data_IF_716809544456
#
_entry.id   IF_716809544456
#
_cell.length_a   1.000
_cell.length_b   1.000
_cell.length_c   1.000
_cell.angle_alpha   90.00
_cell.angle_beta   90.00
_cell.angle_gamma   90.00
#
_symmetry.space_group_name_H-M   'P 1'
#
loop_
_entity.id
_entity.type
_entity.pdbx_description
1 polymer ?
#
# COMPACT_ATOMS: atom_id res chain seq x y z
N UNK A 1 6.11 -12.11 7.60
CA UNK A 1 7.06 -11.49 6.70
C UNK A 1 8.03 -11.37 7.58
N UNK A 2 8.98 -12.15 8.55
CA UNK A 2 10.52 -11.96 9.13
C UNK A 2 10.79 -10.72 7.95
N UNK A 3 11.77 -10.03 8.42
CA UNK A 3 12.96 -9.11 8.05
C UNK A 3 13.27 -9.40 6.69
N UNK A 4 13.40 -10.59 6.66
CA UNK A 4 13.73 -12.02 5.55
C UNK A 4 12.81 -12.03 4.08
N UNK A 5 11.72 -11.39 4.37
CA UNK A 5 10.70 -11.75 3.00
C UNK A 5 10.35 -11.14 1.99
N UNK A 6 11.05 -9.71 2.21
CA UNK A 6 10.76 -8.92 1.11
C UNK A 6 12.52 -8.57 0.65
N UNK A 7 13.58 -9.13 -0.28
CA UNK A 7 14.90 -9.26 -0.61
C UNK A 7 15.16 -8.29 -1.04
N UNK A 8 14.41 -7.33 -2.01
CA UNK A 8 15.12 -5.74 -2.08
C UNK A 8 15.08 -4.86 -1.52
N UNK A 9 14.36 -4.75 0.11
CA UNK A 9 14.18 -4.39 1.42
C UNK A 9 15.36 -4.24 2.02
N UNK A 10 16.01 -5.55 2.44
CA UNK A 10 17.39 -6.35 2.86
C UNK A 10 18.60 -5.59 2.51
N UNK A 11 18.60 -5.66 0.93
CA UNK A 11 19.50 -5.28 1.03
C UNK A 11 19.99 -3.99 0.42
N UNK A 12 21.43 -2.71 1.37
CA UNK A 12 21.23 -1.58 1.28
C UNK A 12 21.59 -1.02 0.01
N UNK A 13 20.01 -1.38 -0.61
CA UNK A 13 20.39 -0.74 -2.28
C UNK A 13 19.86 0.53 -3.17
N UNK A 14 20.78 1.12 -3.15
CA UNK A 14 20.45 2.58 -3.71
C UNK A 14 19.13 2.55 -4.76
N UNK A 15 18.84 1.57 -5.24
CA UNK A 15 18.03 2.24 -6.39
C UNK A 15 16.77 2.38 -5.39
N UNK A 16 16.22 3.26 -6.53
CA UNK A 16 14.31 3.83 -6.23
C UNK A 16 13.86 2.72 -6.32
N UNK A 17 13.12 3.03 -5.12
CA UNK A 17 11.86 2.18 -4.89
C UNK A 17 10.29 2.60 -4.63
N UNK A 18 10.13 3.98 -4.08
CA UNK A 18 9.28 4.74 -4.48
C UNK A 18 9.14 6.25 -4.47
N UNK A 19 8.28 6.38 -5.57
CA UNK A 19 8.29 8.30 -6.16
C UNK A 19 7.08 8.52 -5.23
N UNK A 20 7.34 9.47 -4.05
CA UNK A 20 6.16 10.24 -3.59
C UNK A 20 6.33 11.62 -4.08
N UNK A 21 5.28 12.35 -4.70
CA UNK A 21 5.15 13.75 -5.29
C UNK A 21 6.58 13.77 -5.85
N UNK A 22 7.22 14.57 -5.26
CA UNK A 22 8.32 15.07 -5.81
C UNK A 22 9.22 14.72 -5.13
N UNK A 23 9.89 13.52 -4.23
CA UNK A 23 10.18 12.88 -3.45
C UNK A 23 10.83 11.42 -4.11
N UNK A 24 12.06 11.30 -4.29
CA UNK A 24 12.49 9.62 -4.61
C UNK A 24 12.58 9.37 -2.98
N UNK A 25 12.53 7.87 -2.69
CA UNK A 25 12.99 6.99 -1.67
C UNK A 25 13.68 6.06 -2.20
N UNK A 26 15.09 5.51 -2.07
CA UNK A 26 15.69 4.36 -2.35
C UNK A 26 14.99 2.61 -1.50
N UNK A 27 14.64 1.91 -1.93
CA UNK A 27 15.24 0.98 -1.01
C UNK A 27 16.04 0.77 -0.13
N UNK A 28 16.83 1.11 0.32
CA UNK A 28 17.96 0.95 1.54
C UNK A 28 16.82 2.59 2.67
N UNK A 29 16.18 3.48 2.02
CA UNK A 29 15.60 4.58 2.73
C UNK A 29 14.43 4.07 3.29
N UNK A 30 13.37 3.21 2.45
CA UNK A 30 12.26 2.89 2.45
C UNK A 30 12.59 1.82 3.87
N UNK A 31 13.39 1.14 4.13
CA UNK A 31 13.98 -0.04 4.71
C UNK A 31 14.54 0.70 6.27
N UNK A 32 15.32 1.77 5.79
CA UNK A 32 15.31 2.49 7.86
C UNK A 32 13.99 2.83 7.95
N UNK A 33 13.47 3.52 7.22
CA UNK A 33 11.79 4.16 7.79
C UNK A 33 11.15 2.92 8.37
N UNK A 34 11.27 1.82 7.65
CA UNK A 34 10.05 0.94 8.58
C UNK A 34 10.42 0.40 9.49
N UNK A 35 12.04 0.05 9.63
CA UNK A 35 12.76 -0.06 11.02
C UNK A 35 12.95 0.80 12.17
N UNK A 36 12.66 2.06 12.11
CA UNK A 36 12.84 2.91 12.79
C UNK A 36 10.84 2.89 13.18
N UNK A 37 10.32 2.69 12.24
CA UNK A 37 9.17 3.04 12.92
C UNK A 37 8.79 1.35 13.83
N UNK A 38 8.89 0.52 13.08
CA UNK A 38 8.80 -0.76 13.86
C UNK A 38 9.32 -1.06 15.20
N UNK A 39 10.16 -0.25 15.66
CA UNK A 39 10.69 0.16 16.87
C UNK A 39 10.25 0.61 17.98
N UNK A 40 9.90 1.74 17.13
CA UNK A 40 8.82 2.66 17.50
C UNK A 40 7.54 2.33 18.17
N UNK A 41 7.04 1.71 17.55
CA UNK A 41 5.84 0.92 17.49
C UNK A 41 5.87 -0.36 18.62
N UNK A 42 7.43 -0.76 18.80
CA UNK A 42 7.00 -1.63 19.83
C UNK A 42 7.26 -1.13 21.22
N UNK A 43 7.85 0.06 21.36
CA UNK A 43 7.68 0.77 22.71
C UNK A 43 8.88 0.00 23.39
N UNK A 44 10.32 -0.54 23.49
CA UNK A 44 10.49 -1.79 23.76
C UNK A 44 10.51 -2.79 24.46
N UNK A 45 8.82 -3.23 24.02
CA UNK A 45 8.71 -4.61 23.47
C UNK A 45 9.21 -5.84 22.76
N UNK A 46 9.67 -6.72 22.87
CA UNK A 46 10.25 -7.73 22.08
C UNK A 46 8.94 -8.32 20.71
N UNK A 47 7.78 -7.98 21.27
CA UNK A 47 6.85 -8.49 20.17
C UNK A 47 5.86 -7.59 19.96
N UNK A 48 5.01 -7.46 19.34
CA UNK A 48 3.23 -7.31 19.54
C UNK A 48 2.49 -8.13 19.61
N UNK A 49 2.67 -9.54 19.17
CA UNK A 49 2.05 -10.28 19.34
C UNK A 49 0.81 -10.37 19.03
N UNK A 50 0.71 -10.16 17.30
CA UNK A 50 -0.55 -10.05 16.48
C UNK A 50 -1.14 -9.14 16.97
N UNK A 51 -0.97 -8.01 17.80
CA UNK A 51 -2.02 -6.52 18.24
C UNK A 51 -2.39 -5.97 16.43
N UNK A 52 -3.52 -5.55 16.82
CA UNK A 52 -4.59 -5.02 15.72
C UNK A 52 -4.09 -3.62 15.76
N UNK A 53 -2.85 -3.18 14.45
CA UNK A 53 -2.86 -2.16 14.43
C UNK A 53 -3.60 -1.31 13.23
N UNK A 54 -4.69 -0.30 13.29
CA UNK A 54 -5.40 -0.42 12.07
C UNK A 54 -4.56 1.45 11.77
N UNK A 55 -4.92 1.61 10.39
CA UNK A 55 -3.91 3.14 9.80
C UNK A 55 -4.79 3.23 8.40
N UNK A 56 -5.04 4.90 8.93
CA UNK A 56 -5.78 5.68 7.51
C UNK A 56 -4.87 7.06 7.23
N UNK A 57 -4.25 6.45 5.92
CA UNK A 57 -3.20 6.60 5.37
C UNK A 57 -3.61 6.67 3.72
N UNK A 58 -3.81 7.33 3.25
CA UNK A 58 -3.24 7.34 1.60
C UNK A 58 -2.25 6.64 1.13
N UNK A 59 -2.20 6.50 -0.09
CA UNK A 59 -0.98 5.65 -0.89
C UNK A 59 0.25 6.98 -1.22
N UNK A 60 1.01 6.45 0.15
CA UNK A 60 2.26 7.73 -0.05
C UNK A 60 3.64 6.44 0.46
N UNK A 61 4.60 7.28 0.74
CA UNK A 61 5.76 6.54 1.49
C UNK A 61 5.65 6.08 2.73
N UNK A 62 4.62 6.50 3.70
CA UNK A 62 4.06 6.49 5.36
C UNK A 62 3.07 5.45 5.34
N UNK A 63 2.82 5.05 3.89
CA UNK A 63 1.49 4.07 4.18
C UNK A 63 2.64 2.93 3.99
N UNK A 64 3.51 2.58 2.89
CA UNK A 64 4.47 1.34 3.11
C UNK A 64 5.40 1.51 4.60
N UNK A 65 5.74 2.31 5.12
CA UNK A 65 5.98 2.32 6.32
C UNK A 65 5.23 1.86 7.47
N UNK A 66 4.26 2.62 7.49
CA UNK A 66 3.17 2.06 8.91
C UNK A 66 3.17 0.65 8.12
N UNK A 67 2.93 -0.28 7.01
CA UNK A 67 2.15 -1.56 6.43
C UNK A 67 3.65 -2.37 6.95
N UNK A 68 4.55 -2.24 6.61
CA UNK A 68 5.45 -3.12 6.27
C UNK A 68 6.18 -2.80 7.89
N UNK A 69 6.11 -1.59 8.77
CA UNK A 69 6.83 -1.31 10.15
C UNK A 69 5.63 -2.46 10.90
N UNK A 70 4.16 -2.57 11.10
CA UNK A 70 3.46 -3.26 11.63
C UNK A 70 3.54 -4.72 11.17
N UNK A 71 3.91 -4.88 10.21
CA UNK A 71 4.38 -6.25 10.06
C UNK A 71 5.72 -6.61 10.83
N UNK A 72 6.83 -5.77 10.90
CA UNK A 72 8.27 -6.26 11.35
C UNK A 72 8.21 -6.43 13.01
N UNK A 73 7.15 -5.95 13.26
CA UNK A 73 7.04 -6.00 14.69
C UNK A 73 6.11 -6.84 15.02
N UNK A 74 5.29 -7.18 14.28
CA UNK A 74 4.70 -8.62 14.98
C UNK A 74 3.33 -8.26 15.00
N UNK A 75 2.32 -6.88 14.20
CA UNK A 75 1.65 -6.81 14.49
C UNK A 75 0.79 -7.34 13.21
N UNK A 76 -0.97 -6.70 13.53
CA UNK A 76 -1.45 -7.04 12.60
C UNK A 76 -2.17 -6.19 11.55
N UNK A 77 -1.71 -5.24 10.29
CA UNK A 77 -2.08 -4.72 9.93
C UNK A 77 -3.33 -4.23 9.45
N UNK A 78 -4.23 -3.28 9.16
CA UNK A 78 -5.78 -3.14 8.85
C UNK A 78 -5.79 -1.95 8.28
N UNK A 79 -5.23 -1.26 7.03
CA UNK A 79 -5.77 -0.66 6.20
C UNK A 79 -6.75 -0.07 5.84
N UNK A 80 -7.15 0.94 5.99
CA UNK A 80 -8.56 1.40 6.44
C UNK A 80 -9.06 2.36 4.97
N UNK A 81 -10.43 2.19 4.47
CA UNK A 81 -10.41 3.52 3.26
C UNK A 81 -10.70 4.92 4.42
N UNK A 82 -9.82 5.94 3.33
CA UNK A 82 -9.48 7.26 3.78
C UNK A 82 -10.98 7.96 3.41
N UNK A 83 -11.89 6.88 2.51
CA UNK A 83 -12.98 7.91 2.15
C UNK A 83 -14.37 7.16 3.16
N UNK A 84 -13.92 6.58 3.84
CA UNK A 84 -14.94 5.77 4.87
C UNK A 84 -15.67 6.31 5.62
N UNK A 85 -17.23 6.89 5.54
CA UNK A 85 -17.37 7.26 6.74
C UNK A 85 -17.66 6.78 7.95
N UNK A 86 -17.52 7.62 9.13
CA UNK A 86 -17.46 7.59 10.58
C UNK A 86 -17.94 5.83 10.48
N UNK A 87 -19.63 5.82 10.71
CA UNK A 87 -20.31 4.69 10.93
C UNK A 87 -19.27 3.65 10.41
N UNK A 88 -18.87 3.62 9.12
CA UNK A 88 -18.43 2.74 8.94
C UNK A 88 -16.87 2.18 9.29
N UNK A 89 -15.98 2.94 9.89
CA UNK A 89 -15.05 3.33 10.50
C UNK A 89 -14.66 2.56 12.01
N UNK A 90 -15.76 2.92 13.16
CA UNK A 90 -16.56 2.45 13.93
C UNK A 90 -16.51 0.70 13.87
N UNK A 91 -17.15 0.47 12.61
CA UNK A 91 -17.61 -1.19 13.08
C UNK A 91 -16.17 -2.22 12.74
N UNK A 92 -15.56 -1.57 11.42
CA UNK A 92 -14.15 -1.68 11.10
C UNK A 92 -13.37 -1.76 12.70
N UNK A 93 -12.98 -0.87 13.09
CA UNK A 93 -12.34 -0.45 14.31
C UNK A 93 -12.96 -1.72 15.47
N UNK A 94 -13.91 -1.54 15.45
CA UNK A 94 -14.53 -2.33 16.78
C UNK A 94 -14.50 -4.09 16.33
N UNK A 95 -14.94 -4.29 15.33
CA UNK A 95 -14.76 -6.20 15.03
C UNK A 95 -14.02 -6.40 14.85
N UNK A 96 -12.51 -5.69 13.99
CA UNK A 96 -11.31 -6.23 14.48
C UNK A 96 -10.58 -5.86 15.91
N UNK A 97 -11.36 -5.28 16.67
CA UNK A 97 -11.02 -4.82 18.28
C UNK A 97 -9.54 -4.30 17.83
N UNK A 98 -9.02 -2.93 17.41
CA UNK A 98 -8.29 -2.29 16.81
C UNK A 98 -7.53 -2.10 18.27
N UNK A 99 -6.37 -1.88 18.61
CA UNK A 99 -5.94 -1.19 20.00
C UNK A 99 -5.23 0.05 19.76
N UNK A 100 -4.91 -0.02 18.36
CA UNK A 100 -3.81 1.57 17.95
C UNK A 100 -4.15 2.13 16.65
N UNK A 101 -4.17 3.31 16.12
CA UNK A 101 -4.60 4.15 14.67
C UNK A 101 -3.78 4.58 14.50
N UNK A 102 -3.19 4.53 13.17
CA UNK A 102 -1.99 5.51 13.13
C UNK A 102 -2.70 6.74 11.81
N UNK A 103 -2.79 7.56 11.96
CA UNK A 103 -3.22 8.95 11.08
C UNK A 103 -1.98 10.05 10.93
N UNK A 104 -2.01 10.77 9.80
CA UNK A 104 -1.38 11.95 9.82
C UNK A 104 -2.63 12.98 9.59
N UNK A 105 -1.95 14.50 9.73
CA UNK A 105 -2.82 15.71 9.37
C UNK A 105 -3.70 15.20 9.73
N UNK A 106 -4.48 16.10 8.59
CA UNK A 106 -6.35 16.31 8.71
C UNK A 106 -7.35 15.07 9.26
N UNK A 107 -6.45 14.08 8.67
CA UNK A 107 -6.66 12.64 9.25
C UNK A 107 -7.00 12.43 10.33
N UNK A 108 -5.89 12.54 11.73
CA UNK A 108 -5.96 12.63 12.51
C UNK A 108 -6.56 13.17 13.72
N UNK A 109 -6.76 14.46 12.97
CA UNK A 109 -8.03 15.76 13.91
C UNK A 109 -9.29 14.70 13.17
N UNK A 110 -9.37 14.16 12.06
CA UNK A 110 -10.60 13.66 11.73
C UNK A 110 -11.46 12.72 13.09
N UNK A 111 -10.26 12.00 13.18
CA UNK A 111 -10.17 10.77 13.70
C UNK A 111 -10.08 10.80 15.49
N UNK A 112 -10.32 11.67 16.52
CA UNK A 112 -9.88 11.94 17.67
C UNK A 112 -11.25 11.64 18.21
N UNK A 113 -12.37 11.86 18.05
CA UNK A 113 -13.75 11.25 18.47
C UNK A 113 -14.06 10.55 18.45
N UNK A 114 -13.73 9.37 17.43
CA UNK A 114 -13.71 8.18 17.01
C UNK A 114 -13.05 7.26 18.29
N UNK A 115 -11.71 7.64 18.39
CA UNK A 115 -10.83 7.03 19.05
C UNK A 115 -10.99 7.03 20.23
N UNK A 116 -11.11 8.26 20.61
CA UNK A 116 -11.23 8.48 22.28
C UNK A 116 -12.43 7.50 22.79
N UNK A 117 -13.57 7.25 22.04
CA UNK A 117 -14.67 7.05 22.18
C UNK A 117 -14.61 5.18 22.67
N UNK A 118 -13.89 4.49 21.82
CA UNK A 118 -13.37 3.35 21.43
C UNK A 118 -12.11 2.97 22.23
N UNK A 119 -11.85 4.01 23.03
CA UNK A 119 -10.53 3.77 23.83
C UNK A 119 -9.51 3.46 22.86
N UNK A 120 -8.83 3.48 21.92
CA UNK A 120 -8.21 3.26 20.62
C UNK A 120 -7.10 4.48 21.09
N UNK A 121 -5.68 3.98 21.24
CA UNK A 121 -4.84 5.07 20.92
C UNK A 121 -4.37 5.18 19.63
N UNK A 122 -4.67 6.97 18.91
CA UNK A 122 -4.40 7.63 18.25
C UNK A 122 -3.52 8.05 17.83
N UNK A 123 -2.12 8.08 17.38
CA UNK A 123 -0.85 8.16 17.06
C UNK A 123 -0.80 9.08 15.16
N UNK A 124 0.71 9.35 14.94
CA UNK A 124 1.35 9.74 13.74
C UNK A 124 2.39 9.01 13.46
N UNK A 125 2.46 8.86 12.20
CA UNK A 125 3.59 8.33 11.74
C UNK A 125 4.75 8.74 12.27
N UNK A 126 5.23 10.34 12.51
CA UNK A 126 6.13 10.54 13.20
C UNK A 126 6.41 10.67 14.09
N UNK A 127 5.21 10.74 15.47
CA UNK A 127 5.28 10.32 17.09
C UNK A 127 5.78 8.76 16.99
N UNK A 128 5.60 8.12 16.25
CA UNK A 128 6.12 6.45 16.30
C UNK A 128 7.66 6.59 15.89
N UNK A 129 8.11 7.43 15.13
CA UNK A 129 9.23 7.29 14.61
C UNK A 129 10.23 7.65 15.85
N UNK A 130 9.25 9.57 16.02
CA UNK A 130 10.23 9.70 17.02
C UNK A 130 10.73 9.21 18.35
N UNK A 131 9.76 8.40 18.96
CA UNK A 131 9.82 7.63 19.96
C UNK A 131 10.58 6.44 20.02
N UNK A 132 11.26 5.58 18.83
CA UNK A 132 12.10 5.19 18.65
C UNK A 132 13.32 5.62 19.41
N UNK A 133 13.48 5.04 20.59
CA UNK A 133 15.07 5.40 21.11
C UNK A 133 16.32 5.17 20.83
N UNK A 134 16.87 5.79 20.10
CA UNK A 134 18.25 5.94 18.99
C UNK A 134 19.44 5.13 19.78
N UNK A 135 19.32 4.91 21.67
CA UNK A 135 19.96 4.43 22.52
C UNK A 135 19.54 2.98 22.84
N UNK A 136 18.83 2.98 22.50
CA UNK A 136 17.81 1.18 22.87
C UNK A 136 17.17 0.49 21.36
N UNK A 137 17.69 0.37 20.61
CA UNK A 137 17.37 -0.32 19.34
C UNK A 137 17.16 -2.08 19.77
N UNK A 138 16.06 -2.32 20.28
CA UNK A 138 15.58 -3.51 20.45
C UNK A 138 15.78 -4.66 19.42
N UNK A 139 16.09 -5.72 19.28
CA UNK A 139 16.26 -6.09 18.19
C UNK A 139 14.98 -7.01 17.52
N UNK A 140 14.17 -6.22 16.08
CA UNK A 140 13.03 -6.94 15.85
C UNK A 140 12.90 -8.06 15.76
N UNK A 141 11.31 -8.69 16.01
CA UNK A 141 10.99 -10.01 16.61
C UNK A 141 11.80 -11.15 15.37
N UNK A 142 11.89 -11.90 15.33
CA UNK A 142 11.45 -13.61 14.40
C UNK A 142 10.13 -13.85 14.02
N UNK A 143 9.24 -13.11 12.45
CA UNK A 143 8.03 -13.23 12.50
C UNK A 143 7.93 -14.61 11.89
N UNK A 144 7.22 -15.69 12.61
CA UNK A 144 6.62 -17.15 11.63
C UNK A 144 5.89 -16.87 10.63
N UNK A 145 5.81 -17.56 9.50
CA UNK A 145 4.98 -17.45 8.70
C UNK A 145 3.55 -17.96 9.23
N UNK A 146 3.44 -18.58 9.52
CA UNK A 146 2.08 -18.76 9.67
C UNK A 146 1.28 -17.59 10.71
N UNK A 147 1.55 -17.20 11.34
CA UNK A 147 0.82 -15.39 12.30
C UNK A 147 0.66 -15.24 10.96
N UNK A 148 -0.90 -13.89 11.73
CA UNK A 148 -1.81 -12.86 10.84
C UNK A 148 -0.77 -12.20 10.65
N UNK A 149 -1.22 -11.16 9.64
CA UNK A 149 -0.43 -10.02 8.97
C UNK A 149 -1.10 -9.11 8.33
N UNK A 150 -1.91 -9.07 7.55
CA UNK A 150 -2.94 -8.08 7.50
C UNK A 150 -4.26 -8.49 7.71
N UNK A 151 -5.72 -7.91 7.79
CA UNK A 151 -6.80 -7.94 7.73
C UNK A 151 -7.93 -6.75 6.91
N UNK A 152 -8.01 -6.91 6.20
CA UNK A 152 -9.16 -6.67 5.02
C UNK A 152 -10.76 -6.50 5.00
N UNK A 153 -10.87 -5.42 5.31
CA UNK A 153 -12.24 -4.80 5.20
C UNK A 153 -13.02 -5.70 3.63
N UNK A 154 -13.88 -6.59 3.92
CA UNK A 154 -15.15 -6.28 2.42
C UNK A 154 -16.16 -6.15 2.63
N UNK A 155 -17.11 -5.06 1.67
CA UNK A 155 -18.52 -5.52 1.44
C UNK A 155 -18.79 -6.95 1.11
N UNK A 156 -18.91 -7.48 2.54
CA UNK A 156 -19.81 -8.76 2.37
C UNK A 156 -20.86 -8.84 1.69
N UNK A 157 -21.92 -10.02 1.99
CA UNK A 157 -23.46 -10.00 1.07
C UNK A 157 -24.11 -9.76 2.18
N UNK A 158 -23.96 -9.01 3.56
CA UNK A 158 -24.60 -8.21 4.32
C UNK A 158 -24.19 -7.07 4.48
N UNK A 159 -24.90 -5.85 4.94
CA UNK A 159 -24.89 -4.47 4.75
C UNK A 159 -23.73 -4.53 5.81
N UNK A 160 -22.62 -4.55 6.15
CA UNK A 160 -21.55 -4.48 7.05
C UNK A 160 -20.38 -5.20 6.41
N UNK A 161 -18.94 -4.22 6.38
CA UNK A 161 -18.01 -4.89 5.90
C UNK A 161 -17.44 -5.82 6.93
N UNK A 162 -16.72 -7.14 6.44
CA UNK A 162 -16.29 -8.46 6.90
C UNK A 162 -14.70 -8.23 6.77
N UNK A 163 -14.29 -8.56 8.40
CA UNK A 163 -12.65 -8.58 8.59
C UNK A 163 -12.21 -9.69 7.48
N UNK A 164 -11.08 -10.03 6.90
CA UNK A 164 -10.93 -10.92 5.90
C UNK A 164 -9.10 -10.78 6.54
N UNK A 165 -8.76 -11.80 7.32
CA UNK A 165 -7.33 -12.68 7.71
C UNK A 165 -6.33 -13.38 6.92
N UNK A 166 -5.10 -12.52 6.89
CA UNK A 166 -4.03 -13.16 5.85
C UNK A 166 -3.00 -13.27 6.49
N UNK A 167 -2.63 -14.56 6.31
CA UNK A 167 -1.38 -15.01 7.16
C UNK A 167 0.18 -14.17 6.03
N UNK A 168 1.24 -13.87 7.06
CA UNK A 168 2.17 -13.27 5.83
C UNK A 168 3.01 -14.68 4.94
N UNK A 169 2.31 -16.11 5.46
CA UNK A 169 2.30 -17.77 4.17
C UNK A 169 1.17 -17.09 3.01
N UNK A 170 0.36 -16.34 3.64
CA UNK A 170 -0.92 -16.75 2.58
C UNK A 170 -0.11 -15.33 1.66
N UNK A 171 0.14 -14.49 2.18
CA UNK A 171 0.54 -13.33 1.25
C UNK A 171 1.75 -13.35 0.58
N UNK A 172 2.91 -14.12 1.18
CA UNK A 172 3.64 -14.35 0.34
C UNK A 172 3.89 -15.52 -1.17
N UNK A 173 2.61 -16.38 -0.69
CA UNK A 173 2.72 -17.36 -1.94
C UNK A 173 1.62 -16.62 -2.75
N UNK A 174 1.23 -15.42 -2.43
CA UNK A 174 0.11 -14.86 -3.72
C UNK A 174 1.24 -13.95 -4.65
N UNK A 175 2.51 -13.05 -3.56
CA UNK A 175 3.09 -12.31 -4.38
C UNK A 175 4.01 -13.01 -5.49
N UNK A 176 4.99 -14.13 -4.33
CA UNK A 176 5.72 -15.35 -5.54
C UNK A 176 5.11 -15.60 -6.62
N UNK A 177 3.86 -15.92 -6.76
CA UNK A 177 2.49 -16.65 -8.17
C UNK A 177 2.43 -15.63 -8.79
N UNK A 178 2.40 -14.12 -8.52
CA UNK A 178 1.72 -13.21 -9.19
C UNK A 178 3.40 -12.76 -10.07
N UNK A 179 4.27 -12.69 -9.36
CA UNK A 179 5.79 -12.32 -9.66
C UNK A 179 6.06 -13.30 -11.08
N UNK A 180 6.13 -14.25 -10.52
CA UNK A 180 6.38 -15.11 -11.56
C UNK A 180 5.50 -15.67 -13.00
N UNK A 181 3.63 -15.58 -12.79
CA UNK A 181 2.84 -15.65 -13.39
C UNK A 181 2.94 -14.02 -14.49
N UNK A 182 3.28 -12.76 -13.83
CA UNK A 182 3.36 -12.06 -14.51
C UNK A 182 4.93 -10.80 -15.12
N UNK A 183 6.06 -12.10 -15.08
CA UNK A 183 7.15 -11.65 -15.43
C UNK A 183 7.74 -10.76 -14.86
N UNK A 184 7.59 -10.14 -13.32
CA UNK A 184 8.12 -8.71 -12.56
C UNK A 184 9.68 -8.68 -12.74
N UNK A 185 10.44 -7.72 -12.61
CA UNK A 185 12.02 -7.70 -12.67
C UNK A 185 11.69 -6.16 -11.90
N UNK A 186 12.99 -6.36 -11.46
CA UNK A 186 13.22 -5.46 -11.02
C UNK A 186 14.01 -4.02 -11.91
N UNK A 187 13.45 -3.84 -13.50
CA UNK A 187 13.48 -2.57 -13.94
C UNK A 187 12.11 -1.86 -14.56
N UNK A 188 10.91 -2.94 -13.88
CA UNK A 188 9.61 -2.60 -13.95
C UNK A 188 9.08 -1.29 -13.13
N UNK A 189 8.67 -0.56 -13.52
CA UNK A 189 8.37 0.97 -12.79
C UNK A 189 6.66 1.39 -13.15
N UNK A 190 5.83 1.17 -12.32
CA UNK A 190 4.29 1.06 -12.24
C UNK A 190 3.80 2.59 -11.16
N UNK A 191 2.64 2.88 -12.14
CA UNK A 191 2.17 4.14 -10.97
C UNK A 191 0.85 3.64 -9.87
N UNK A 192 0.62 3.57 -8.77
CA UNK A 192 -0.28 3.39 -7.63
C UNK A 192 -0.73 4.29 -7.36
N UNK A 193 -1.94 4.23 -8.02
CA UNK A 193 -3.29 5.01 -7.99
C UNK A 193 -4.61 4.16 -7.60
N UNK A 194 -4.76 3.19 -7.68
CA UNK A 194 -5.54 2.11 -6.68
C UNK A 194 -5.70 2.01 -5.41
N UNK A 195 -6.64 1.72 -4.60
CA UNK A 195 -6.61 2.37 -3.38
C UNK A 195 -5.90 1.06 -2.27
N UNK A 196 -5.15 1.47 -1.58
CA UNK A 196 -4.59 0.59 -0.61
C UNK A 196 -5.01 0.12 0.52
N UNK A 197 -6.19 -0.22 0.47
CA UNK A 197 -7.33 -0.91 1.61
C UNK A 197 -7.73 -1.81 0.36
N UNK A 198 -7.17 -2.24 -0.87
CA UNK A 198 -7.81 -3.34 -1.58
C UNK A 198 -6.56 -4.24 -1.65
N UNK A 199 -6.55 -5.45 -1.77
CA UNK A 199 -5.90 -6.65 -2.59
C UNK A 199 -5.01 -6.10 -3.88
N UNK A 200 -5.76 -5.55 -4.44
CA UNK A 200 -5.17 -5.24 -5.71
C UNK A 200 -4.26 -4.25 -5.84
N UNK A 201 -4.11 -2.95 -5.17
CA UNK A 201 -3.68 -1.76 -4.61
C UNK A 201 -2.38 -2.55 -3.55
N UNK A 202 -2.52 -3.48 -2.72
CA UNK A 202 -1.75 -3.63 -1.30
C UNK A 202 -0.95 -5.01 -2.17
N UNK A 203 -1.37 -5.79 -2.59
CA UNK A 203 -0.58 -7.13 -3.08
C UNK A 203 0.17 -7.18 -4.72
N UNK A 204 -1.17 -6.57 -5.63
CA UNK A 204 -0.79 -6.93 -7.14
C UNK A 204 -0.03 -5.78 -7.57
N UNK A 205 0.47 -4.94 -7.08
CA UNK A 205 1.26 -3.01 -7.29
C UNK A 205 1.96 -3.27 -6.26
N UNK A 206 2.02 -3.04 -5.22
CA UNK A 206 3.17 -2.73 -4.21
C UNK A 206 3.95 -3.72 -3.74
N UNK A 207 3.09 -4.77 -3.24
CA UNK A 207 3.85 -5.84 -2.50
C UNK A 207 4.86 -6.60 -3.83
N UNK A 208 4.49 -6.74 -4.68
CA UNK A 208 4.92 -7.30 -6.10
C UNK A 208 5.90 -6.70 -6.46
N UNK A 209 6.15 -5.69 -6.22
CA UNK A 209 7.26 -4.24 -6.75
C UNK A 209 8.29 -4.26 -6.34
N UNK A 210 7.67 -4.38 -4.30
CA UNK A 210 8.98 -4.13 -3.30
C UNK A 210 9.35 -5.14 -3.05
N UNK A 211 8.59 -6.92 -3.59
CA UNK A 211 9.29 -8.08 -4.28
C UNK A 211 10.23 -8.06 -4.76
N UNK A 212 9.77 -7.75 -5.70
CA UNK A 212 11.01 -7.75 -7.44
C UNK A 212 11.94 -6.69 -7.59
N UNK A 213 11.77 -5.66 -6.99
CA UNK A 213 12.85 -4.90 -6.97
C UNK A 213 12.48 -3.52 -7.97
N UNK A 214 11.06 -3.43 -8.60
CA UNK A 214 10.90 -2.67 -8.97
C UNK A 214 10.48 -1.06 -8.98
N UNK A 215 10.51 -0.10 -9.62
CA UNK A 215 9.98 1.51 -8.82
C UNK A 215 8.17 1.48 -8.43
N UNK A 216 7.95 2.08 -7.84
CA UNK A 216 5.97 2.59 -7.91
C UNK A 216 6.16 4.46 -7.39
N UNK A 217 5.30 4.96 -8.25
CA UNK A 217 5.01 6.03 -8.46
C UNK A 217 3.53 6.40 -7.37
N UNK A 218 3.67 6.63 -6.25
CA UNK A 218 2.40 6.80 -4.95
C UNK A 218 1.79 8.02 -6.11
N UNK A 219 0.49 7.74 -6.15
CA UNK A 219 -0.68 8.80 -6.02
C UNK A 219 -1.33 8.68 -5.12
N UNK A 220 -1.93 9.10 -4.34
CA UNK A 220 -3.12 9.35 -3.67
C UNK A 220 -4.73 9.35 -4.13
N UNK A 221 -4.51 9.79 -5.47
CA UNK A 221 -5.85 9.51 -6.25
C UNK A 221 -5.72 9.61 -7.89
N UNK A 222 -6.30 8.85 -8.60
CA UNK A 222 -6.30 8.82 -9.92
C UNK A 222 -5.94 10.37 -10.43
N UNK A 223 -5.12 10.86 -11.06
CA UNK A 223 -4.75 11.88 -11.87
C UNK A 223 -4.09 11.55 -13.31
N UNK A 224 -5.20 11.58 -14.25
CA UNK A 224 -5.33 11.17 -15.43
C UNK A 224 -4.08 12.50 -16.19
N UNK A 225 -4.30 13.34 -15.79
CA UNK A 225 -3.42 14.56 -16.78
C UNK A 225 -1.85 13.82 -16.50
N UNK A 226 -2.01 14.08 -14.97
CA UNK A 226 -0.23 13.66 -14.59
C UNK A 226 0.02 12.63 -15.12
N UNK A 227 -0.41 11.32 -14.83
CA UNK A 227 -0.19 10.01 -15.31
C UNK A 227 -0.27 9.64 -16.80
N UNK A 228 -0.94 10.60 -17.62
CA UNK A 228 -0.44 10.80 -19.31
C UNK A 228 0.45 10.96 -19.36
N UNK A 229 1.01 12.27 -18.78
CA UNK A 229 2.45 12.98 -19.39
C UNK A 229 3.69 11.66 -18.66
N UNK A 230 3.42 11.02 -18.01
CA UNK A 230 4.24 10.19 -17.41
C UNK A 230 4.26 9.11 -19.00
N UNK A 231 3.16 8.22 -19.17
CA UNK A 231 2.70 7.40 -19.79
C UNK A 231 3.93 7.79 -21.45
N UNK A 232 3.02 9.18 -21.52
CA UNK A 232 4.13 9.79 -22.98
C UNK A 232 5.67 9.85 -22.81
N UNK A 233 6.27 10.12 -21.47
CA UNK A 233 7.29 10.48 -21.56
C UNK A 233 8.02 8.49 -21.29
N UNK A 234 7.34 7.87 -21.53
CA UNK A 234 7.59 6.21 -21.15
C UNK A 234 8.32 5.66 -19.79
N UNK A 235 7.79 6.34 -19.18
CA UNK A 235 8.45 6.49 -17.75
C UNK A 235 8.03 4.85 -16.95
N UNK A 236 6.76 4.64 -17.35
CA UNK A 236 5.90 2.99 -16.85
C UNK A 236 6.28 2.16 -18.23
N UNK A 237 6.35 1.04 -17.54
CA UNK A 237 6.43 0.14 -18.22
C UNK A 237 5.38 -1.06 -18.33
N UNK A 238 4.94 -1.20 -16.84
CA UNK A 238 3.59 -1.92 -16.54
C UNK A 238 2.59 -1.03 -15.88
N UNK A 239 0.98 -1.47 -16.11
CA UNK A 239 -0.03 -0.71 -16.01
C UNK A 239 -0.95 -1.30 -14.94
N UNK A 240 -1.59 -1.22 -14.26
CA UNK A 240 -2.35 -2.22 -13.40
C UNK A 240 -3.87 -1.20 -13.15
N UNK A 241 -4.82 -1.45 -13.65
CA UNK A 241 -6.15 -1.16 -13.38
C UNK A 241 -7.51 -1.95 -13.25
N UNK A 242 -8.78 -1.15 -13.12
CA UNK A 242 -10.04 -2.03 -13.07
C UNK A 242 -10.75 -1.06 -14.07
N UNK A 243 -11.49 -1.94 -14.52
CA UNK A 243 -12.30 -1.48 -15.57
C UNK A 243 -12.84 0.16 -15.57
N UNK A 244 -13.20 0.54 -14.69
CA UNK A 244 -13.60 1.86 -14.70
C UNK A 244 -12.56 3.08 -14.42
N UNK A 245 -11.01 2.59 -14.61
CA UNK A 245 -10.47 3.50 -14.33
C UNK A 245 -9.79 3.47 -16.01
N UNK A 246 -10.21 2.66 -16.91
CA UNK A 246 -9.87 2.56 -18.10
C UNK A 246 -11.15 3.28 -19.15
N UNK A 247 -12.91 3.51 -18.32
CA UNK A 247 -13.68 4.18 -18.87
C UNK A 247 -13.41 5.51 -19.04
N UNK A 248 -12.79 6.09 -17.43
CA UNK A 248 -12.45 7.09 -17.26
C UNK A 248 -11.02 7.57 -18.29
N UNK A 249 -10.27 7.34 -18.65
CA UNK A 249 -9.20 6.96 -19.41
C UNK A 249 -9.56 7.14 -21.17
N UNK A 250 -10.65 6.77 -21.52
CA UNK A 250 -11.68 6.71 -23.11
C UNK A 250 -12.63 8.00 -22.92
N UNK A 251 -13.26 8.33 -21.50
CA UNK A 251 -13.69 9.68 -21.17
C UNK A 251 -12.82 10.93 -21.38
N UNK A 252 -11.67 10.43 -20.95
CA UNK A 252 -11.14 11.99 -20.66
C UNK A 252 -10.23 11.95 -22.52
N UNK A 253 -9.81 10.84 -23.06
CA UNK A 253 -9.68 10.95 -24.59
C UNK A 253 -10.78 11.78 -25.35
N UNK A 254 -11.70 11.64 -24.71
CA UNK A 254 -12.70 12.92 -25.69
C UNK A 254 -12.70 14.01 -25.66
N UNK A 255 -12.00 14.37 -24.64
CA UNK A 255 -11.77 15.82 -23.93
C UNK A 255 -10.49 16.45 -23.88
N UNK A 256 -9.34 15.86 -24.82
CA UNK A 256 -8.08 16.44 -25.34
C UNK A 256 -8.26 16.18 -26.86
N UNK A 257 -7.12 16.92 -27.48
CA UNK A 257 -6.63 16.61 -28.94
C UNK A 257 -5.97 15.59 -29.28
N UNK A 258 -6.66 15.42 -30.93
CA UNK A 258 -5.99 13.53 -31.13
C UNK A 258 -4.49 13.08 -31.33
N UNK A 259 -3.78 14.46 -30.79
CA UNK A 259 -2.35 14.13 -31.05
C UNK A 259 -1.88 13.78 -29.96
N UNK A 260 -2.46 14.48 -28.93
CA UNK A 260 -2.48 14.10 -27.21
C UNK A 260 -2.84 12.43 -27.24
N UNK A 261 -4.09 11.93 -27.76
CA UNK A 261 -4.69 10.70 -27.30
C UNK A 261 -3.44 9.90 -28.10
N UNK A 262 -3.04 10.10 -29.31
CA UNK A 262 -2.01 9.06 -30.05
C UNK A 262 -1.40 9.40 -29.57
N UNK A 263 -0.36 10.07 -28.49
CA UNK A 263 1.12 9.96 -27.48
C UNK A 263 0.56 8.78 -26.69
N UNK A 264 -0.58 9.01 -26.14
CA UNK A 264 -0.70 8.27 -25.09
C UNK A 264 -0.59 7.15 -25.14
N UNK A 265 -2.15 6.43 -26.42
CA UNK A 265 -2.02 5.28 -27.03
C UNK A 265 -1.01 4.37 -27.70
N UNK A 266 0.17 5.45 -27.71
CA UNK A 266 1.69 5.29 -28.52
C UNK A 266 2.43 4.60 -27.09
N UNK A 267 2.10 5.18 -25.71
CA UNK A 267 2.76 4.94 -24.65
C UNK A 267 2.50 3.54 -24.08
N UNK A 268 1.29 3.54 -24.17
CA UNK A 268 0.79 2.14 -23.41
C UNK A 268 0.78 1.18 -24.36
N UNK A 269 0.62 1.06 -25.79
CA UNK A 269 1.57 0.30 -26.86
C UNK A 269 2.96 -0.15 -26.83
N UNK A 270 3.14 1.03 -26.08
CA UNK A 270 5.01 0.36 -25.23
C UNK A 270 5.46 -0.64 -24.34
N UNK A 271 4.07 -0.40 -23.31
CA UNK A 271 4.20 -0.74 -22.07
C UNK A 271 4.54 -2.65 -22.20
N UNK A 272 5.08 -2.97 -21.52
CA UNK A 272 5.29 -4.64 -21.30
C UNK A 272 3.86 -5.49 -20.95
N UNK A 273 3.19 -4.35 -20.04
CA UNK A 273 2.04 -5.45 -19.15
C UNK A 273 1.14 -4.30 -19.05
N UNK A 274 -0.24 -4.27 -19.22
CA UNK A 274 -1.27 -3.87 -19.26
C UNK A 274 -2.38 -4.77 -18.45
N UNK A 275 -2.70 -4.39 -17.47
CA UNK A 275 -3.82 -5.68 -16.89
C UNK A 275 -4.87 -4.74 -16.33
N UNK A 276 -6.22 -5.19 -16.61
CA UNK A 276 -7.51 -4.76 -16.59
C UNK A 276 -8.47 -6.32 -15.66
N UNK A 277 -8.17 -6.07 -14.02
CA UNK A 277 -8.51 -6.72 -13.04
C UNK A 277 -10.16 -6.28 -12.02
N UNK A 278 -10.13 -7.10 -11.21
CA UNK A 278 -11.22 -6.56 -9.70
C UNK A 278 -12.32 -6.59 -10.08
N UNK A 279 -12.97 -6.72 -11.66
CA UNK A 279 -14.15 -6.93 -12.22
C UNK A 279 -14.33 -7.09 -13.24
N UNK A 280 -15.17 -7.48 -13.93
CA UNK A 280 -15.62 -8.17 -15.57
C UNK A 280 -14.87 -6.47 -16.72
N UNK A 281 -14.69 -6.78 -17.70
CA UNK A 281 -13.64 -5.96 -18.31
C UNK A 281 -14.83 -6.35 -19.46
N UNK A 282 -15.90 -5.63 -19.77
CA UNK A 282 -17.09 -5.25 -20.75
C UNK A 282 -16.30 -5.45 -22.21
N UNK A 283 -16.44 -6.41 -23.12
CA UNK A 283 -15.54 -6.49 -24.40
C UNK A 283 -15.64 -5.22 -25.48
N UNK A 284 -16.68 -3.93 -24.72
CA UNK A 284 -16.47 -2.99 -25.90
C UNK A 284 -15.61 -1.87 -25.31
N UNK A 285 -14.48 -2.40 -24.58
CA UNK A 285 -13.32 -1.34 -23.82
C UNK A 285 -12.06 -2.16 -24.41
N UNK A 286 -12.21 -3.20 -25.60
CA UNK A 286 -11.20 -3.38 -26.03
C UNK A 286 -11.04 -3.18 -27.47
#
# INVERSE_FOLDING_TARGET
MSRDSFPHLKNNNSKTALVDGDRDYSFAEVNGLIDRFASGLLRGRADLNEERIAFFIPASADYVTVMHGVWRAGGIAIPLNVASAVAELDHCLTSASVTRMIANGDYQDSLKDLCQRLNIELVSVEDVIQGANQDNVSPLPVIAQERRAMMLFTSGTTNKPKGVVSTHKTIQAQVTTLIDAWCWTQDDVIPLFLPVHHIHGIINILSCSLWSGATVHLFSKFDIPKISVEIIADTYNVFMAVPTIYVKLIQYFDSIDKDQVQKICDGFARMRLNISGSAACPVKLF
#
